data_IF_515644290594
#
_entry.id   IF_515644290594
#
_cell.length_a   1.000
_cell.length_b   1.000
_cell.length_c   1.000
_cell.angle_alpha   90.00
_cell.angle_beta   90.00
_cell.angle_gamma   90.00
#
_symmetry.space_group_name_H-M   'P 1'
#
loop_
_entity.id
_entity.type
_entity.pdbx_description
1 polymer ?
#
# COMPACT_ATOMS: atom_id res chain seq x y z
N UNK A 1 6.76 0.39 18.12
CA UNK A 1 7.17 0.88 17.30
C UNK A 1 7.40 2.72 17.31
N UNK A 2 8.70 3.09 17.23
CA UNK A 2 8.40 4.68 17.55
C UNK A 2 7.69 5.58 16.70
N UNK A 3 7.16 6.25 17.57
CA UNK A 3 6.02 7.69 16.37
C UNK A 3 6.24 8.13 15.41
N UNK A 4 7.73 8.15 14.91
CA UNK A 4 8.35 8.93 13.57
C UNK A 4 7.66 7.41 12.77
N UNK A 5 8.17 6.26 13.06
CA UNK A 5 8.02 5.18 12.29
C UNK A 5 6.66 5.10 11.72
N UNK A 6 5.37 5.05 12.92
CA UNK A 6 3.77 5.35 12.61
C UNK A 6 3.62 6.24 11.56
N UNK A 7 4.65 7.46 11.61
CA UNK A 7 3.80 8.87 10.90
C UNK A 7 4.18 7.96 9.56
N UNK A 8 5.37 7.75 9.08
CA UNK A 8 5.95 7.08 7.72
C UNK A 8 4.73 6.21 7.08
N UNK A 9 4.60 5.31 7.99
CA UNK A 9 3.25 4.27 7.69
C UNK A 9 2.59 4.84 7.14
N UNK A 10 1.90 5.66 7.87
CA UNK A 10 0.94 6.53 7.71
C UNK A 10 0.87 7.31 6.67
N UNK A 11 1.29 7.67 5.88
CA UNK A 11 2.12 8.62 4.83
C UNK A 11 1.62 7.64 3.48
N UNK A 12 1.95 6.68 3.78
CA UNK A 12 1.78 5.36 2.71
C UNK A 12 0.54 5.34 2.67
N UNK A 13 -0.46 5.19 3.75
CA UNK A 13 -2.03 5.42 3.32
C UNK A 13 -2.50 6.68 2.65
N UNK A 14 -1.63 7.27 2.71
CA UNK A 14 -2.13 8.87 1.58
C UNK A 14 -2.77 10.15 2.63
N UNK A 15 -2.06 9.90 3.71
CA UNK A 15 -1.70 11.06 4.83
C UNK A 15 -0.68 11.86 5.09
N UNK A 16 -0.50 13.41 4.62
CA UNK A 16 0.53 13.93 4.76
C UNK A 16 1.20 13.91 6.50
N UNK A 17 2.72 14.08 6.76
CA UNK A 17 3.10 13.83 7.87
C UNK A 17 2.53 14.97 9.12
N UNK A 18 1.78 16.39 8.71
CA UNK A 18 1.21 16.39 9.53
C UNK A 18 -0.37 16.11 9.58
N UNK A 19 -0.63 15.28 8.83
CA UNK A 19 -2.14 14.75 9.35
C UNK A 19 -1.67 13.32 10.17
N UNK A 20 -0.82 12.34 9.81
CA UNK A 20 -0.82 11.66 10.48
C UNK A 20 -0.43 11.99 11.86
N UNK A 21 0.77 13.20 12.59
CA UNK A 21 0.87 13.68 13.57
C UNK A 21 -0.63 13.72 14.34
N UNK A 22 -1.58 14.54 14.02
CA UNK A 22 -2.69 14.87 13.89
C UNK A 22 -4.12 13.68 14.52
N UNK A 23 -3.82 13.45 13.55
CA UNK A 23 -4.61 11.29 13.47
C UNK A 23 -4.00 10.78 14.81
N UNK A 24 -2.65 10.82 14.97
CA UNK A 24 -2.26 9.82 16.12
C UNK A 24 -2.41 10.52 17.23
N UNK A 25 -2.36 12.01 17.93
CA UNK A 25 -2.71 12.75 18.33
C UNK A 25 -4.08 12.32 19.04
N UNK A 26 -5.30 12.30 18.22
CA UNK A 26 -6.39 12.01 18.34
C UNK A 26 -6.79 10.58 18.60
N UNK A 27 -5.90 9.56 18.09
CA UNK A 27 -5.90 8.37 18.76
C UNK A 27 -5.53 8.15 19.91
N UNK A 28 -4.47 8.64 20.59
CA UNK A 28 -3.86 8.57 22.07
C UNK A 28 -5.28 9.68 22.84
N UNK A 29 -6.25 10.10 22.27
CA UNK A 29 -7.25 10.79 22.86
C UNK A 29 -8.86 10.31 22.61
N UNK A 30 -9.46 10.59 24.07
CA UNK A 30 -10.75 10.49 23.23
C UNK A 30 -11.94 11.41 22.50
N UNK A 31 -11.71 12.72 22.57
CA UNK A 31 -12.08 13.84 21.76
C UNK A 31 -11.34 15.24 21.85
N UNK A 32 -11.16 15.66 21.26
CA UNK A 32 -9.92 16.91 21.24
C UNK A 32 -10.92 18.02 20.23
N UNK A 33 -10.95 19.50 20.72
CA UNK A 33 -11.20 20.64 19.74
C UNK A 33 -9.85 20.54 19.27
N UNK A 34 -10.08 21.38 17.91
CA UNK A 34 -9.02 21.81 17.04
C UNK A 34 -8.31 22.58 17.85
N UNK A 35 -8.47 23.44 19.08
CA UNK A 35 -7.11 24.11 19.70
C UNK A 35 -6.50 22.98 20.92
N UNK A 36 -7.06 22.30 21.13
CA UNK A 36 -6.68 21.43 22.05
C UNK A 36 -5.44 20.50 20.94
N UNK A 37 -5.83 20.30 20.14
CA UNK A 37 -4.58 19.58 18.89
C UNK A 37 -3.83 20.16 18.29
N UNK A 38 -4.25 21.40 18.45
CA UNK A 38 -2.70 22.58 18.27
C UNK A 38 -2.44 22.45 19.32
N UNK A 39 -2.55 22.74 20.44
CA UNK A 39 -1.53 22.61 21.96
C UNK A 39 -0.56 21.39 22.01
N UNK A 40 -1.23 20.40 22.10
CA UNK A 40 -0.67 19.03 22.17
C UNK A 40 0.08 18.75 20.93
N UNK A 41 -0.01 18.86 19.72
CA UNK A 41 1.26 18.55 18.92
C UNK A 41 2.08 19.49 18.00
N UNK A 42 1.69 21.04 19.09
CA UNK A 42 2.96 22.20 18.31
C UNK A 42 2.55 22.48 17.26
N UNK A 43 1.29 21.77 16.26
CA UNK A 43 1.15 22.77 14.96
C UNK A 43 0.62 23.86 14.67
N UNK A 44 0.67 24.71 14.27
CA UNK A 44 -0.27 26.23 14.06
C UNK A 44 -1.67 25.43 13.99
N UNK A 45 -2.45 26.49 14.69
CA UNK A 45 -4.26 26.35 14.60
C UNK A 45 -4.58 26.52 12.82
N UNK A 46 -4.08 27.23 12.08
CA UNK A 46 -4.16 27.10 11.17
C UNK A 46 -4.24 25.68 9.82
N UNK A 47 -3.07 25.01 10.40
CA UNK A 47 -2.54 24.08 9.93
C UNK A 47 -3.48 22.47 10.29
N UNK A 48 -3.41 22.47 12.01
CA UNK A 48 -4.70 21.71 12.54
C UNK A 48 -6.34 21.56 12.05
N UNK A 49 -6.53 23.03 11.99
CA UNK A 49 -8.26 22.58 11.55
C UNK A 49 -8.07 22.27 9.65
N UNK A 50 -6.74 22.98 8.87
CA UNK A 50 -6.88 22.13 8.09
C UNK A 50 -6.67 20.73 8.18
N UNK A 51 -5.79 20.28 8.81
CA UNK A 51 -5.50 18.48 8.63
C UNK A 51 -6.25 17.97 9.44
N UNK A 52 -7.47 18.50 10.21
CA UNK A 52 -8.22 18.24 10.82
C UNK A 52 -9.86 17.41 9.49
N UNK A 53 -10.24 18.95 8.73
CA UNK A 53 -10.82 18.78 7.62
C UNK A 53 -10.51 17.98 6.90
N UNK A 54 -9.28 17.74 6.23
CA UNK A 54 -8.90 16.59 5.27
C UNK A 54 -9.19 15.23 6.39
N UNK A 55 -8.31 14.98 7.15
CA UNK A 55 -8.82 13.78 8.20
C UNK A 55 -10.26 13.48 7.94
N UNK A 56 -11.30 14.23 8.24
CA UNK A 56 -12.73 13.78 8.21
C UNK A 56 -12.91 13.43 6.41
N UNK A 57 -12.51 14.24 5.84
CA UNK A 57 -12.74 14.05 4.31
C UNK A 57 -12.09 12.20 4.16
N UNK A 58 -10.98 12.13 4.13
CA UNK A 58 -10.67 10.77 4.02
C UNK A 58 -10.57 9.99 4.90
N UNK A 59 -11.61 10.37 5.64
CA UNK A 59 -12.48 9.08 6.60
C UNK A 59 -11.54 8.53 7.87
N UNK A 60 -10.81 9.34 8.49
CA UNK A 60 -9.79 9.14 9.16
C UNK A 60 -10.09 9.86 10.75
N UNK A 61 -11.28 10.93 10.71
CA UNK A 61 -11.59 11.67 11.65
C UNK A 61 -12.87 11.58 11.55
N UNK A 62 -13.82 11.56 12.80
CA UNK A 62 -15.34 11.78 12.89
C UNK A 62 -15.29 13.44 13.71
N UNK A 63 -15.77 14.00 13.20
CA UNK A 63 -16.53 15.62 13.88
C UNK A 63 -17.88 15.66 14.30
N UNK A 64 -17.68 15.94 15.92
CA UNK A 64 -18.84 15.95 16.73
C UNK A 64 -18.90 17.56 16.92
N UNK A 65 -20.27 18.21 15.84
CA UNK A 65 -20.81 19.55 15.94
C UNK A 65 -21.40 19.75 17.72
N UNK A 66 -21.16 20.67 18.26
CA UNK A 66 -21.45 21.89 19.26
C UNK A 66 -21.53 22.71 19.37
N UNK A 67 -21.07 23.10 20.47
CA UNK A 67 -20.74 24.52 20.73
C UNK A 67 -19.33 24.64 20.48
N UNK A 68 -18.24 24.09 20.59
CA UNK A 68 -16.67 23.88 19.64
C UNK A 68 -17.08 22.57 18.73
N UNK A 69 -16.67 22.63 17.79
CA UNK A 69 -16.64 20.96 17.06
C UNK A 69 -15.36 20.47 17.76
N UNK A 70 -15.66 19.07 18.08
CA UNK A 70 -15.01 18.15 18.63
C UNK A 70 -14.24 16.96 17.35
N UNK A 71 -13.24 16.44 17.81
CA UNK A 71 -12.90 15.80 16.47
C UNK A 71 -12.34 13.89 17.47
N UNK A 72 -12.77 13.08 16.63
CA UNK A 72 -12.69 12.06 17.14
C UNK A 72 -11.82 10.99 16.05
N UNK A 73 -10.74 10.74 16.36
CA UNK A 73 -10.16 9.65 15.57
C UNK A 73 -10.78 8.06 14.73
N UNK A 74 -10.80 8.10 14.25
CA UNK A 74 -11.40 6.28 13.22
C UNK A 74 -10.58 5.39 13.77
N UNK A 75 -10.63 3.82 14.23
CA UNK A 75 -9.84 3.30 14.82
C UNK A 75 -8.85 2.98 13.54
N UNK A 76 -7.99 2.96 14.44
CA UNK A 76 -6.48 2.18 13.26
C UNK A 76 -6.93 1.35 11.81
N UNK A 77 -7.29 -0.12 12.93
CA UNK A 77 -7.64 -0.95 11.96
C UNK A 77 -8.59 -0.28 10.94
N UNK A 78 -9.76 0.14 10.97
CA UNK A 78 -11.00 0.39 10.87
C UNK A 78 -10.81 1.41 9.33
N UNK A 79 -9.58 2.70 9.57
CA UNK A 79 -8.96 3.60 9.14
C UNK A 79 -8.18 2.89 7.46
N UNK A 80 -7.44 1.86 8.00
CA UNK A 80 -6.68 0.90 7.11
C UNK A 80 -7.16 0.30 6.20
N UNK A 81 -8.33 -0.51 6.84
CA UNK A 81 -9.37 -1.53 5.83
C UNK A 81 -10.15 -0.26 4.96
N UNK A 82 -11.03 0.77 5.41
CA UNK A 82 -11.80 1.53 4.18
C UNK A 82 -10.33 2.06 3.16
N UNK A 83 -9.28 2.48 3.90
CA UNK A 83 -8.49 3.24 2.69
C UNK A 83 -8.01 1.98 1.68
N UNK A 84 -7.51 0.77 1.73
CA UNK A 84 -7.13 0.11 0.86
C UNK A 84 -8.56 -0.72 0.34
N UNK A 85 -9.63 -0.74 0.86
CA UNK A 85 -10.61 -0.91 0.10
C UNK A 85 -11.11 0.34 -1.25
N UNK A 86 -10.73 1.14 -0.44
CA UNK A 86 -10.91 2.18 -1.92
C UNK A 86 -10.11 2.09 -2.57
N UNK A 87 -8.24 2.22 -2.31
CA UNK A 87 -7.20 2.00 -3.47
C UNK A 87 -8.00 0.57 -4.69
N UNK A 88 -8.46 0.10 -4.09
CA UNK A 88 -8.60 -1.29 -4.82
C UNK A 88 -9.57 -0.80 -5.84
N UNK A 89 -10.74 -0.26 -5.34
CA UNK A 89 -11.42 0.52 -5.65
C UNK A 89 -11.26 1.87 -7.26
N UNK A 90 -10.63 2.23 -6.93
CA UNK A 90 -9.29 3.03 -7.49
C UNK A 90 -8.67 2.44 -8.43
N UNK A 91 -8.18 1.27 -8.45
CA UNK A 91 -7.53 0.67 -9.34
C UNK A 91 -8.44 -0.01 -10.43
N UNK A 92 -9.46 -0.58 -10.04
CA UNK A 92 -10.21 -1.27 -10.76
C UNK A 92 -10.87 -0.47 -11.91
N UNK A 93 -10.97 0.74 -11.59
CA UNK A 93 -11.64 1.53 -12.64
C UNK A 93 -9.97 2.43 -13.36
N UNK A 94 -9.27 2.55 -12.88
CA UNK A 94 -7.67 2.55 -13.55
C UNK A 94 -7.42 1.65 -14.36
N UNK A 95 -7.30 0.95 -14.49
CA UNK A 95 -7.20 -0.43 -15.09
C UNK A 95 -8.44 -0.68 -16.25
N UNK A 96 -9.54 0.03 -15.85
CA UNK A 96 -10.77 -0.40 -16.90
C UNK A 96 -11.22 0.87 -17.79
N UNK A 97 -10.43 2.12 -17.49
CA UNK A 97 -10.23 3.03 -18.64
C UNK A 97 -9.27 3.86 -18.68
N UNK A 98 -8.30 3.63 -17.82
CA UNK A 98 -6.70 4.14 -17.80
C UNK A 98 -6.00 3.73 -19.20
N UNK A 99 -5.14 4.30 -20.11
CA UNK A 99 -4.14 4.25 -21.32
C UNK A 99 -3.92 2.62 -21.14
N UNK A 100 -3.80 2.35 -22.14
CA UNK A 100 -3.06 0.32 -22.57
C UNK A 100 -1.98 0.92 -22.91
N UNK A 101 -0.99 0.55 -22.13
CA UNK A 101 0.82 0.55 -22.40
C UNK A 101 0.86 -0.30 -24.08
N UNK A 102 0.84 0.17 -24.59
CA UNK A 102 1.88 -0.03 -25.84
C UNK A 102 3.12 -0.78 -25.85
N UNK A 103 3.24 -1.87 -26.44
CA UNK A 103 4.09 -2.78 -26.38
C UNK A 103 5.30 -2.81 -27.12
N UNK A 104 6.63 -2.38 -26.40
CA UNK A 104 7.72 -1.95 -27.27
C UNK A 104 7.80 -3.09 -28.51
N UNK A 105 8.65 -2.93 -29.62
CA UNK A 105 8.15 -3.44 -30.97
C UNK A 105 9.23 -4.68 -30.72
N UNK A 106 10.46 -4.26 -30.11
CA UNK A 106 11.75 -4.96 -30.14
C UNK A 106 12.50 -4.66 -28.61
N UNK A 107 13.07 -5.60 -28.25
CA UNK A 107 14.00 -5.06 -27.14
C UNK A 107 13.91 -6.12 -25.84
N UNK A 108 14.51 -5.86 -25.17
CA UNK A 108 15.00 -6.34 -23.49
C UNK A 108 14.40 -4.61 -22.50
N UNK A 109 13.84 -5.31 -21.20
CA UNK A 109 13.91 -4.44 -19.99
C UNK A 109 14.65 -5.25 -19.41
N UNK A 110 15.41 -4.42 -18.82
CA UNK A 110 16.24 -4.10 -17.78
C UNK A 110 15.44 -3.55 -16.63
N UNK A 111 15.22 -4.38 -15.87
CA UNK A 111 14.39 -4.01 -14.57
C UNK A 111 15.69 -4.01 -13.32
N UNK A 112 15.87 -3.22 -12.20
CA UNK A 112 16.10 -2.61 -11.52
C UNK A 112 15.81 -2.53 -9.92
N UNK A 113 16.11 -2.81 -9.17
CA UNK A 113 16.09 -3.06 -7.63
C UNK A 113 15.28 -4.19 -7.30
N UNK A 114 15.61 -5.23 -6.49
CA UNK A 114 14.99 -6.49 -5.99
C UNK A 114 13.28 -6.93 -5.70
N UNK A 115 13.02 -5.35 -5.16
CA UNK A 115 11.34 -6.00 -5.19
C UNK A 115 10.92 -5.48 -6.49
N UNK A 116 11.18 -4.38 -7.08
CA UNK A 116 10.46 -4.20 -8.68
C UNK A 116 10.77 -5.60 -9.31
N UNK A 117 11.76 -6.03 -9.35
CA UNK A 117 12.18 -7.44 -9.95
C UNK A 117 11.18 -8.99 -9.36
N UNK A 118 11.03 -8.98 -8.52
CA UNK A 118 9.92 -9.37 -7.24
C UNK A 118 8.52 -9.26 -8.00
N UNK A 119 7.99 -8.32 -8.18
CA UNK A 119 7.08 -7.46 -8.11
C UNK A 119 6.83 -8.23 -9.58
N UNK A 120 7.68 -7.32 -10.32
CA UNK A 120 7.65 -8.19 -12.16
C UNK A 120 7.38 -9.87 -12.37
N UNK A 121 8.05 -10.29 -11.65
CA UNK A 121 8.21 -12.04 -11.71
C UNK A 121 6.44 -12.54 -10.89
N UNK A 122 6.14 -12.15 -9.83
CA UNK A 122 4.81 -11.95 -9.71
C UNK A 122 3.61 -11.72 -10.56
N UNK A 123 3.68 -10.67 -11.11
CA UNK A 123 3.03 -10.25 -12.35
C UNK A 123 2.90 -11.19 -12.96
N UNK A 124 3.97 -11.78 -13.69
CA UNK A 124 4.44 -12.95 -14.50
C UNK A 124 3.60 -14.02 -14.37
N UNK A 125 3.77 -14.58 -13.17
CA UNK A 125 3.21 -15.93 -12.95
C UNK A 125 2.02 -15.37 -12.82
N UNK A 126 1.16 -14.69 -12.48
CA UNK A 126 -0.25 -14.27 -12.19
C UNK A 126 -0.92 -13.99 -13.38
N UNK A 127 -0.29 -13.75 -14.73
CA UNK A 127 -0.55 -13.64 -15.98
C UNK A 127 -0.36 -15.06 -16.30
N UNK A 128 0.42 -16.24 -16.70
CA UNK A 128 0.74 -16.67 -17.42
C UNK A 128 -0.27 -17.75 -17.50
N UNK A 129 -0.94 -17.56 -19.18
CA UNK A 129 -1.98 -18.39 -19.63
C UNK A 129 -1.90 -19.77 -19.91
N UNK A 130 -0.58 -20.36 -20.40
CA UNK A 130 0.47 -21.83 -20.66
C UNK A 130 1.19 -21.66 -20.37
N UNK A 131 2.54 -21.57 -20.34
CA UNK A 131 3.64 -21.74 -20.18
C UNK A 131 4.21 -20.68 -19.74
N UNK A 132 5.15 -21.03 -18.86
CA UNK A 132 6.35 -20.29 -18.09
C UNK A 132 7.80 -20.83 -17.82
N UNK A 133 9.06 -19.32 -18.36
CA UNK A 133 10.22 -20.19 -18.51
C UNK A 133 11.23 -19.20 -17.50
N UNK A 134 11.61 -20.02 -16.63
CA UNK A 134 12.54 -19.00 -15.83
C UNK A 134 13.99 -19.66 -15.71
N UNK A 135 14.91 -18.85 -15.88
CA UNK A 135 16.58 -19.04 -15.70
C UNK A 135 16.91 -18.06 -14.49
N UNK A 136 16.99 -18.76 -13.58
CA UNK A 136 17.89 -18.03 -12.58
C UNK A 136 18.99 -19.15 -11.62
N UNK A 137 19.17 -18.87 -10.21
CA UNK A 137 19.61 -19.66 -9.52
C UNK A 137 18.34 -20.24 -8.67
N UNK A 138 19.05 -21.36 -7.88
CA UNK A 138 18.93 -22.01 -7.08
C UNK A 138 17.86 -21.62 -5.91
N UNK A 139 18.84 -20.86 -5.19
CA UNK A 139 18.38 -19.80 -4.19
C UNK A 139 17.25 -18.96 -4.56
N UNK A 140 17.36 -18.66 -5.74
CA UNK A 140 16.59 -17.56 -5.93
C UNK A 140 15.12 -17.98 -6.74
N UNK A 141 15.12 -18.95 -7.19
CA UNK A 141 13.87 -20.29 -7.56
C UNK A 141 13.02 -20.70 -5.92
N UNK A 142 14.11 -21.33 -5.18
CA UNK A 142 13.63 -21.16 -3.47
C UNK A 142 12.39 -20.17 -3.08
N UNK A 143 12.43 -19.25 -3.72
CA UNK A 143 11.60 -18.02 -2.57
C UNK A 143 10.57 -18.12 -3.55
N UNK A 144 10.29 -19.29 -5.06
CA UNK A 144 9.06 -18.66 -5.44
C UNK A 144 8.72 -19.97 -5.73
N UNK A 145 8.57 -21.19 -4.98
CA UNK A 145 8.60 -22.56 -4.78
C UNK A 145 6.88 -22.06 -5.00
N UNK A 146 6.41 -21.83 -3.79
CA UNK A 146 5.19 -21.71 -3.72
C UNK A 146 3.74 -21.26 -4.90
N UNK A 147 4.38 -20.63 -5.73
CA UNK A 147 3.79 -19.60 -6.91
C UNK A 147 4.29 -20.69 -7.75
N UNK A 148 5.42 -20.90 -7.96
CA UNK A 148 5.39 -22.10 -8.74
C UNK A 148 4.66 -23.35 -9.17
N UNK A 149 4.78 -24.15 -7.84
CA UNK A 149 3.62 -24.96 -7.30
C UNK A 149 2.31 -24.57 -7.55
N UNK A 150 1.31 -23.77 -7.59
CA UNK A 150 0.20 -22.92 -8.20
C UNK A 150 0.36 -22.83 -9.45
N UNK A 151 0.80 -22.76 -9.75
CA UNK A 151 0.96 -22.42 -11.63
C UNK A 151 1.10 -24.22 -12.02
N UNK A 152 1.54 -25.31 -11.52
CA UNK A 152 1.86 -26.56 -11.55
C UNK A 152 0.58 -26.91 -11.40
N UNK A 153 -0.21 -27.00 -10.43
CA UNK A 153 -1.48 -27.51 -9.91
C UNK A 153 -2.48 -26.59 -10.91
N UNK A 154 -2.17 -25.40 -11.14
CA UNK A 154 -3.29 -24.80 -12.31
C UNK A 154 -3.15 -25.28 -13.85
N UNK A 155 -2.28 -26.78 -13.94
CA UNK A 155 -2.10 -27.02 -14.80
C UNK A 155 -1.45 -26.59 -16.23
N UNK A 156 0.13 -25.55 -15.56
CA UNK A 156 0.63 -24.65 -16.73
C UNK A 156 1.98 -25.65 -16.92
N UNK A 157 2.72 -25.15 -17.93
CA UNK A 157 4.04 -26.04 -18.00
C UNK A 157 5.25 -24.87 -17.28
N UNK A 158 5.70 -25.57 -16.57
CA UNK A 158 6.91 -24.60 -15.72
C UNK A 158 8.38 -25.38 -16.48
N UNK A 159 8.85 -24.11 -16.77
CA UNK A 159 10.20 -25.07 -17.20
C UNK A 159 11.12 -23.91 -16.65
N UNK A 160 12.15 -24.78 -15.43
CA UNK A 160 13.05 -24.39 -15.02
C UNK A 160 14.23 -24.32 -15.45
N UNK A 161 15.93 -24.04 -15.45
CA UNK A 161 17.32 -23.66 -15.83
C UNK A 161 17.58 -22.59 -14.52
N UNK A 162 18.27 -23.69 -14.01
CA UNK A 162 19.20 -23.14 -13.10
C UNK A 162 20.57 -23.96 -13.15
N UNK A 163 21.70 -23.04 -12.55
CA UNK A 163 22.75 -24.13 -12.55
C UNK A 163 23.22 -24.78 -11.58
N UNK A 164 22.61 -24.83 -10.61
CA UNK A 164 22.60 -26.30 -10.08
C UNK A 164 21.56 -27.31 -9.95
N UNK A 165 22.41 -28.42 -9.61
CA UNK A 165 21.76 -30.11 -10.16
C UNK A 165 20.39 -30.21 -9.02
N UNK A 166 20.04 -28.97 -8.44
CA UNK A 166 18.91 -29.90 -7.60
C UNK A 166 17.53 -29.99 -7.86
N UNK A 167 16.99 -31.09 -7.50
CA UNK A 167 15.55 -31.46 -7.71
C UNK A 167 14.78 -30.46 -7.31
N UNK A 168 13.95 -29.69 -6.96
CA UNK A 168 13.08 -29.21 -6.72
C UNK A 168 11.74 -29.43 -5.61
#
# INVERSE_FOLDING_TARGET
>A
MEEAAIIEQLTLFGLSRQEAAIYLCLLKNEELTGYEVAKLTGISRSNVYNGLASLVEHGAAYVMEGTSSKYLAVALPEFCDNRVRYLMKVKERLVADGPKKSLPREGYITIEGYEHICDKIRHMILGAEMRIYFSATGAFLEEWTEEIRELLYAGHKVFLISEDNKEL
#
